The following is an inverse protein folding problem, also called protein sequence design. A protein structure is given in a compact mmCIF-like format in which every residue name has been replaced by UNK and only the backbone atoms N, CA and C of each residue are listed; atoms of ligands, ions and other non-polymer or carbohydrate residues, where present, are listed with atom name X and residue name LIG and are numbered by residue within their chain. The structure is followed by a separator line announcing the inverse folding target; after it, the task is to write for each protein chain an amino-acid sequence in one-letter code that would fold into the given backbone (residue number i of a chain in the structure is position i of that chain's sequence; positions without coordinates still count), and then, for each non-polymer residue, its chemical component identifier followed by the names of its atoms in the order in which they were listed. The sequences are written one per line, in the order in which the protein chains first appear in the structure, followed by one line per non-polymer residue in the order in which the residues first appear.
data_IF_292637942824
#
_entry.id   IF_292637942824
#
_cell.length_a   1.000
_cell.length_b   1.000
_cell.length_c   1.000
_cell.angle_alpha   90.00
_cell.angle_beta   90.00
_cell.angle_gamma   90.00
#
_symmetry.space_group_name_H-M   'P 1'
#
loop_
_entity.id
_entity.type
_entity.pdbx_description
1 polymer ?
#
# COMPACT_ATOMS: atom_id res chain seq x y z
N UNK A 1 -45.77 -49.97 13.70
CA UNK A 1 -45.18 -49.55 12.60
C UNK A 1 -45.01 -47.60 12.97
N UNK A 2 -45.20 -47.07 14.03
CA UNK A 2 -45.77 -46.03 14.55
C UNK A 2 -44.64 -45.46 15.13
N UNK A 3 -44.11 -46.65 16.30
CA UNK A 3 -42.55 -45.51 16.58
C UNK A 3 -40.97 -45.48 16.15
N UNK A 4 -40.95 -46.30 15.05
CA UNK A 4 -39.89 -46.10 13.87
C UNK A 4 -40.05 -45.17 13.39
N UNK A 5 -40.90 -44.41 13.14
CA UNK A 5 -41.46 -42.75 12.02
C UNK A 5 -40.57 -41.77 12.62
N UNK A 6 -41.07 -41.73 14.36
CA UNK A 6 -40.92 -40.95 15.49
C UNK A 6 -39.35 -40.65 15.77
N UNK A 7 -38.33 -41.89 16.04
CA UNK A 7 -36.70 -41.84 15.82
C UNK A 7 -36.44 -41.21 14.32
N UNK A 8 -37.08 -41.42 13.45
CA UNK A 8 -36.25 -40.86 12.23
C UNK A 8 -36.48 -38.87 12.37
N UNK A 9 -37.58 -38.29 12.86
CA UNK A 9 -37.27 -37.18 12.70
C UNK A 9 -36.83 -36.22 13.62
N UNK A 10 -37.08 -37.45 15.15
CA UNK A 10 -36.21 -36.73 16.36
C UNK A 10 -34.73 -36.52 15.89
N UNK A 11 -34.17 -37.60 15.19
CA UNK A 11 -32.56 -37.57 14.63
C UNK A 11 -32.59 -36.19 13.75
N UNK A 12 -33.27 -36.30 12.38
CA UNK A 12 -32.96 -35.19 11.65
C UNK A 12 -33.61 -33.97 12.17
N UNK A 13 -34.00 -33.45 13.40
CA UNK A 13 -34.24 -32.33 14.14
C UNK A 13 -32.52 -31.96 14.81
N UNK A 14 -31.58 -32.97 15.21
CA UNK A 14 -30.66 -32.68 16.19
C UNK A 14 -29.35 -32.25 14.87
N UNK A 15 -29.22 -32.28 13.81
CA UNK A 15 -28.94 -32.54 13.09
C UNK A 15 -28.94 -30.98 12.00
N UNK A 16 -30.16 -30.24 12.38
CA UNK A 16 -30.24 -29.30 12.28
C UNK A 16 -30.28 -27.78 13.35
N UNK A 17 -29.89 -28.11 14.35
CA UNK A 17 -29.25 -27.15 15.71
C UNK A 17 -27.79 -26.99 15.71
N UNK A 18 -26.93 -27.96 14.99
CA UNK A 18 -25.59 -28.16 14.82
C UNK A 18 -25.12 -26.90 14.24
N UNK A 19 -25.32 -26.08 13.37
CA UNK A 19 -24.86 -25.20 12.38
C UNK A 19 -25.25 -23.95 13.20
N UNK A 20 -24.71 -23.54 14.95
CA UNK A 20 -24.74 -22.21 15.25
C UNK A 20 -22.88 -21.93 14.32
N UNK A 21 -23.25 -21.07 13.50
CA UNK A 21 -22.32 -20.31 12.95
C UNK A 21 -21.54 -19.46 14.31
N UNK A 22 -20.57 -20.12 14.67
CA UNK A 22 -19.63 -19.31 15.57
C UNK A 22 -19.12 -18.12 14.48
N UNK A 23 -19.89 -17.12 14.49
CA UNK A 23 -19.32 -15.84 13.92
C UNK A 23 -17.68 -15.63 14.84
N UNK A 24 -16.58 -16.14 14.43
CA UNK A 24 -15.34 -15.75 15.10
C UNK A 24 -15.13 -14.54 15.80
N UNK A 25 -15.51 -14.24 17.04
CA UNK A 25 -15.51 -12.86 16.82
C UNK A 25 -14.40 -12.17 16.54
N UNK A 26 -13.92 -11.71 15.73
CA UNK A 26 -12.39 -11.01 15.00
C UNK A 26 -12.35 -9.76 16.23
N UNK A 27 -11.07 -10.09 16.99
CA UNK A 27 -10.31 -9.74 18.26
C UNK A 27 -9.76 -8.74 17.48
N UNK A 28 -9.81 -7.54 17.45
CA UNK A 28 -8.94 -6.16 17.04
C UNK A 28 -7.41 -6.34 18.33
N UNK A 29 -6.91 -6.10 17.68
CA UNK A 29 -5.42 -5.56 18.56
C UNK A 29 -5.11 -4.72 18.38
N UNK A 30 -5.00 -3.90 20.30
CA UNK A 30 -4.70 -2.39 20.49
C UNK A 30 -3.19 -2.73 20.95
N UNK A 31 -3.14 -1.60 20.15
CA UNK A 31 -1.00 -1.28 20.50
C UNK A 31 -1.21 -0.28 21.26
N UNK A 32 -0.85 -0.39 22.35
CA UNK A 32 -0.16 0.34 23.43
C UNK A 32 1.12 0.71 23.44
N UNK A 33 1.82 0.00 22.96
CA UNK A 33 3.25 -0.05 22.53
C UNK A 33 3.70 -1.21 21.29
N UNK A 34 4.92 -0.70 21.02
CA UNK A 34 6.11 -1.13 20.36
C UNK A 34 7.09 -2.09 20.92
N UNK A 35 7.11 -3.07 21.28
CA UNK A 35 8.27 -4.34 21.94
C UNK A 35 9.56 -3.71 21.53
N UNK A 36 10.02 -2.85 20.53
CA UNK A 36 11.07 -2.65 19.95
C UNK A 36 10.93 -1.42 19.45
N UNK A 37 11.32 0.38 20.13
CA UNK A 37 11.50 1.48 19.09
C UNK A 37 12.96 2.20 19.24
N UNK A 38 13.38 2.00 17.81
CA UNK A 38 14.50 2.78 17.10
C UNK A 38 14.20 3.92 16.55
N UNK A 39 14.91 5.20 17.36
CA UNK A 39 15.35 6.34 16.72
C UNK A 39 16.37 6.23 15.51
N UNK A 40 16.27 7.00 14.34
CA UNK A 40 16.83 6.43 13.38
C UNK A 40 17.47 7.96 12.92
N UNK A 41 18.79 8.13 12.34
CA UNK A 41 18.95 9.62 11.55
C UNK A 41 19.23 9.12 10.40
N UNK A 42 19.12 9.68 9.06
CA UNK A 42 19.18 9.52 8.09
C UNK A 42 20.61 10.48 7.61
N UNK A 43 20.91 9.66 6.57
CA UNK A 43 22.19 10.59 5.78
C UNK A 43 21.64 10.78 4.17
N UNK A 44 22.00 11.77 3.42
CA UNK A 44 21.32 11.59 2.13
C UNK A 44 22.16 10.69 0.77
N UNK A 45 21.90 10.27 0.13
CA UNK A 45 22.30 9.27 -0.51
C UNK A 45 22.93 10.15 -2.01
N UNK A 46 24.02 10.99 -1.51
CA UNK A 46 24.91 11.78 -2.26
C UNK A 46 24.85 11.56 -3.94
N UNK A 47 24.90 10.54 -4.15
CA UNK A 47 25.48 9.95 -5.29
C UNK A 47 23.95 9.67 -6.32
N UNK A 48 22.96 9.62 -5.47
CA UNK A 48 21.66 9.67 -6.06
C UNK A 48 20.87 11.02 -6.59
N UNK A 49 20.55 11.29 -7.84
CA UNK A 49 19.90 12.47 -8.38
C UNK A 49 18.41 12.82 -7.73
N UNK A 50 18.45 14.01 -7.16
CA UNK A 50 17.62 15.06 -6.64
C UNK A 50 16.54 14.80 -7.73
N UNK A 51 15.20 14.72 -7.30
CA UNK A 51 13.67 14.62 -7.90
C UNK A 51 13.30 15.76 -7.54
N UNK A 52 12.72 17.06 -8.05
CA UNK A 52 12.41 18.32 -7.88
C UNK A 52 10.51 18.16 -8.24
N UNK A 53 10.24 17.51 -8.67
CA UNK A 53 8.69 17.86 -9.29
C UNK A 53 7.94 16.33 -9.01
N UNK A 54 6.78 16.06 -8.43
CA UNK A 54 5.92 15.22 -8.51
C UNK A 54 6.37 14.57 -7.16
N UNK A 55 5.55 12.65 -7.59
CA UNK A 55 5.74 11.55 -6.56
C UNK A 55 6.69 10.88 -7.20
N UNK A 56 7.72 10.27 -5.68
CA UNK A 56 8.93 9.56 -6.40
C UNK A 56 8.60 7.69 -5.61
N UNK A 57 8.21 7.24 -6.66
CA UNK A 57 8.03 6.01 -6.03
C UNK A 57 9.20 5.21 -5.53
N UNK A 58 9.46 4.25 -4.32
CA UNK A 58 11.06 4.18 -4.07
C UNK A 58 10.45 2.35 -4.16
N UNK A 59 11.49 1.59 -4.47
CA UNK A 59 11.86 0.14 -4.00
C UNK A 59 12.71 -0.52 -4.20
N UNK A 60 13.16 -1.35 -3.23
CA UNK A 60 14.07 -2.26 -3.27
C UNK A 60 14.41 -3.90 -3.85
N UNK A 61 14.98 -4.16 -4.32
CA UNK A 61 14.89 -6.02 -4.74
C UNK A 61 16.32 -6.46 -5.26
N UNK A 62 16.93 -7.32 -4.48
CA UNK A 62 18.18 -7.60 -4.54
C UNK A 62 19.38 -6.39 -3.63
N UNK A 63 19.77 -6.04 -4.66
CA UNK A 63 21.26 -5.31 -4.98
C UNK A 63 20.33 -4.04 -5.58
N UNK A 64 18.97 -3.84 -6.34
CA UNK A 64 18.79 -3.02 -6.93
C UNK A 64 17.82 -1.83 -6.03
N UNK A 65 18.03 -0.58 -5.88
CA UNK A 65 16.96 0.56 -5.44
C UNK A 65 16.26 1.11 -6.90
N UNK A 66 15.20 1.25 -6.87
CA UNK A 66 14.31 1.29 -8.09
C UNK A 66 13.44 2.90 -7.58
N UNK A 67 13.79 4.08 -8.63
CA UNK A 67 12.79 4.93 -8.38
C UNK A 67 11.82 5.11 -9.22
N UNK A 68 10.93 5.57 -9.34
CA UNK A 68 9.80 5.14 -9.99
C UNK A 68 9.11 6.85 -10.12
N UNK A 69 9.48 7.55 -11.52
CA UNK A 69 8.72 9.11 -11.10
C UNK A 69 7.24 9.25 -11.95
N UNK A 70 6.09 9.85 -10.72
CA UNK A 70 4.64 9.76 -11.33
C UNK A 70 5.16 10.64 -12.49
N UNK A 71 6.29 11.60 -12.65
CA UNK A 71 5.78 12.57 -13.65
C UNK A 71 7.33 12.94 -14.70
N UNK A 72 7.17 13.53 -15.90
CA UNK A 72 8.25 13.04 -16.62
C UNK A 72 7.92 14.95 -16.83
N UNK A 73 8.61 16.28 -17.34
CA UNK A 73 8.71 17.42 -17.83
C UNK A 73 9.38 17.52 -19.17
N UNK A 74 10.23 16.41 -19.67
CA UNK A 74 10.93 16.52 -20.56
C UNK A 74 11.06 15.35 -21.57
N UNK A 75 11.25 15.11 -23.00
CA UNK A 75 11.35 13.80 -23.92
C UNK A 75 12.90 13.44 -23.35
N UNK A 76 13.53 14.14 -22.92
CA UNK A 76 14.90 13.32 -22.41
C UNK A 76 15.02 12.32 -21.16
N UNK A 77 13.71 12.86 -20.14
CA UNK A 77 13.62 12.64 -18.70
C UNK A 77 13.08 11.28 -19.23
N UNK A 78 13.81 10.30 -18.12
CA UNK A 78 12.74 8.77 -17.90
C UNK A 78 11.94 8.15 -16.59
N UNK A 79 11.12 7.51 -16.81
CA UNK A 79 10.51 7.65 -15.38
C UNK A 79 10.96 6.42 -14.79
N UNK A 80 11.77 5.56 -14.95
CA UNK A 80 12.04 4.34 -14.04
C UNK A 80 14.33 5.31 -14.30
N UNK A 81 14.97 5.14 -12.94
CA UNK A 81 15.80 4.98 -12.59
C UNK A 81 16.43 3.60 -11.79
N UNK A 82 17.49 2.98 -12.29
CA UNK A 82 17.65 1.69 -11.50
C UNK A 82 19.28 1.87 -10.70
N UNK A 83 19.20 2.09 -9.72
CA UNK A 83 20.95 2.08 -8.94
C UNK A 83 21.34 1.12 -7.62
N UNK A 84 22.53 0.77 -7.83
CA UNK A 84 23.34 -0.49 -6.80
C UNK A 84 22.62 -0.13 -5.31
N UNK A 85 22.58 -0.89 -4.45
CA UNK A 85 22.21 -0.44 -3.18
C UNK A 85 23.76 -0.56 -2.56
N UNK A 86 24.52 -1.13 -3.32
CA UNK A 86 25.87 -1.22 -2.53
C UNK A 86 26.67 -0.11 -2.46
N UNK A 87 26.72 0.83 -4.21
CA UNK A 87 27.75 2.27 -3.96
C UNK A 87 27.00 3.07 -4.50
N UNK A 88 25.58 3.41 -5.02
CA UNK A 88 24.47 4.49 -5.18
C UNK A 88 24.52 4.70 -6.72
N UNK A 89 25.67 3.77 -7.29
CA UNK A 89 25.98 4.34 -9.29
C UNK A 89 24.56 3.89 -9.45
N UNK A 90 24.91 4.82 -10.39
CA UNK A 90 23.49 4.48 -11.82
C UNK A 90 23.30 3.41 -12.71
N UNK A 91 22.93 2.22 -12.59
CA UNK A 91 23.10 1.44 -13.24
C UNK A 91 22.29 0.89 -14.99
N UNK A 92 20.70 2.01 -14.47
CA UNK A 92 20.09 2.13 -15.81
C UNK A 92 19.30 3.24 -15.45
N UNK A 93 18.60 4.13 -16.71
CA UNK A 93 17.42 4.71 -16.80
C UNK A 93 16.46 4.40 -17.79
N UNK A 94 15.31 4.32 -17.69
CA UNK A 94 14.57 3.25 -19.16
C UNK A 94 13.20 4.04 -19.07
N UNK A 95 12.51 3.97 -19.84
CA UNK A 95 10.64 4.24 -20.42
C UNK A 95 10.58 5.66 -19.93
N UNK A 96 9.80 6.12 -21.09
CA UNK A 96 9.96 7.05 -21.76
C UNK A 96 8.78 7.43 -21.48
N UNK A 97 8.03 8.69 -21.74
CA UNK A 97 6.72 9.24 -21.73
C UNK A 97 6.12 9.13 -23.17
N UNK A 98 4.79 8.56 -23.43
CA UNK A 98 4.42 8.34 -24.73
C UNK A 98 3.40 7.04 -24.55
N UNK A 99 3.15 7.14 -25.59
CA UNK A 99 1.67 5.54 -26.58
C UNK A 99 2.67 4.31 -26.72
N UNK A 100 3.49 4.15 -27.17
CA UNK A 100 4.12 3.44 -27.73
C UNK A 100 4.26 2.19 -27.18
N UNK A 101 4.46 1.08 -28.12
CA UNK A 101 5.40 0.14 -26.97
C UNK A 101 6.45 -0.16 -26.01
N UNK A 102 6.31 0.24 -24.58
CA UNK A 102 7.33 0.62 -23.60
C UNK A 102 7.18 1.49 -23.28
N UNK A 103 6.18 2.85 -23.47
CA UNK A 103 6.63 3.72 -23.08
C UNK A 103 5.06 4.03 -21.88
N UNK A 104 5.10 5.08 -20.82
CA UNK A 104 4.21 5.25 -19.68
C UNK A 104 3.46 6.33 -19.98
N UNK A 105 2.30 6.79 -19.19
CA UNK A 105 1.45 8.10 -19.44
C UNK A 105 1.62 8.35 -18.01
N UNK A 106 1.63 7.58 -17.02
CA UNK A 106 1.33 7.86 -15.63
C UNK A 106 1.08 6.73 -14.77
N UNK A 107 2.31 5.99 -14.68
CA UNK A 107 3.01 4.95 -13.85
C UNK A 107 2.64 5.31 -12.29
N UNK A 108 2.48 3.70 -11.71
CA UNK A 108 2.57 4.11 -10.57
C UNK A 108 2.88 2.78 -10.04
N UNK A 109 3.91 2.15 -8.87
CA UNK A 109 4.59 0.86 -8.31
C UNK A 109 3.69 0.09 -7.90
N UNK A 110 2.73 -0.87 -8.00
CA UNK A 110 2.03 -2.11 -7.29
C UNK A 110 2.72 -2.54 -6.17
N UNK A 111 3.74 -2.03 -5.54
CA UNK A 111 4.61 -2.70 -4.20
C UNK A 111 4.73 -4.24 -4.54
N UNK A 112 4.58 -4.71 -5.75
CA UNK A 112 4.84 -6.41 -5.66
C UNK A 112 6.04 -6.59 -6.66
N UNK A 113 6.87 -7.62 -6.23
CA UNK A 113 8.13 -8.18 -6.66
C UNK A 113 7.87 -9.66 -6.53
N UNK A 114 8.17 -9.71 -7.66
CA UNK A 114 8.13 -11.71 -7.86
C UNK A 114 9.68 -12.57 -8.44
N UNK A 115 9.79 -13.53 -8.52
CA UNK A 115 11.09 -13.63 -9.55
C UNK A 115 10.26 -14.75 -10.25
N UNK A 116 11.19 -14.49 -11.64
CA UNK A 116 10.41 -15.26 -12.31
C UNK A 116 11.43 -16.30 -12.09
N UNK A 117 10.18 -17.51 -12.67
CA UNK A 117 10.56 -18.97 -11.82
C UNK A 117 11.93 -20.07 -12.95
N UNK A 118 12.04 -19.34 -14.16
CA UNK A 118 13.14 -20.18 -15.40
C UNK A 118 14.58 -19.12 -15.04
N UNK A 119 14.61 -18.05 -14.57
CA UNK A 119 15.90 -17.44 -14.63
C UNK A 119 16.32 -16.69 -13.13
N UNK A 120 15.52 -16.83 -12.13
CA UNK A 120 14.97 -16.08 -10.91
C UNK A 120 15.52 -14.87 -10.81
N UNK A 121 15.15 -14.45 -12.16
CA UNK A 121 15.09 -12.46 -12.15
C UNK A 121 14.66 -11.89 -11.75
N UNK A 122 14.13 -10.66 -10.67
CA UNK A 122 13.45 -9.81 -9.91
C UNK A 122 12.51 -9.21 -11.05
N UNK A 123 11.43 -9.17 -10.96
CA UNK A 123 10.40 -8.80 -11.81
C UNK A 123 9.75 -7.94 -10.68
N UNK A 124 9.56 -6.60 -11.04
CA UNK A 124 8.47 -5.45 -10.73
C UNK A 124 7.09 -5.00 -11.43
N UNK A 125 6.47 -4.90 -10.76
CA UNK A 125 4.97 -4.67 -11.30
C UNK A 125 4.79 -2.98 -10.99
N UNK A 126 4.35 -2.94 -12.46
CA UNK A 126 4.26 -1.54 -12.70
C UNK A 126 2.83 -1.01 -13.53
N UNK A 127 1.60 -0.61 -12.96
CA UNK A 127 0.15 0.01 -13.50
C UNK A 127 0.95 1.27 -13.44
N UNK A 128 0.10 1.22 -15.33
CA UNK A 128 0.44 2.85 -15.76
C UNK A 128 -1.26 2.92 -15.95
N UNK A 129 -1.62 3.84 -15.51
CA UNK A 129 -3.29 4.52 -14.75
C UNK A 129 -3.77 5.18 -16.42
N UNK A 130 -2.55 5.88 -16.88
CA UNK A 130 -2.83 6.81 -18.23
C UNK A 130 -3.22 5.62 -19.84
N UNK A 131 -2.90 4.51 -19.46
CA UNK A 131 -3.37 3.05 -20.31
C UNK A 131 -3.63 2.35 -19.85
N UNK A 132 -4.45 2.13 -18.76
CA UNK A 132 -4.63 0.99 -17.53
C UNK A 132 -4.15 -0.13 -18.12
N UNK A 133 -2.90 0.01 -17.95
CA UNK A 133 -2.13 -1.74 -18.23
C UNK A 133 -1.35 -1.93 -17.15
N UNK A 134 -1.17 -3.04 -16.90
CA UNK A 134 -0.02 -3.37 -16.16
C UNK A 134 1.24 -4.32 -16.80
N UNK A 135 2.58 -4.00 -16.27
CA UNK A 135 3.46 -3.73 -16.90
C UNK A 135 4.94 -5.00 -15.89
N UNK A 136 5.26 -5.45 -16.99
CA UNK A 136 6.45 -6.41 -15.97
C UNK A 136 7.37 -6.19 -16.47
N UNK A 137 8.52 -5.54 -14.83
CA UNK A 137 9.93 -5.16 -15.71
C UNK A 137 11.03 -6.19 -14.96
N UNK A 138 11.61 -6.73 -15.86
CA UNK A 138 12.93 -7.36 -15.57
C UNK A 138 13.71 -6.88 -14.83
N UNK A 139 14.41 -6.43 -13.73
CA UNK A 139 15.50 -5.79 -13.67
C UNK A 139 16.77 -6.22 -14.50
N UNK A 140 17.10 -7.35 -13.91
CA UNK A 140 18.66 -7.50 -14.54
C UNK A 140 18.17 -7.51 -16.12
N UNK A 141 17.90 -7.93 -16.92
CA UNK A 141 17.56 -7.67 -18.20
C UNK A 141 17.31 -5.98 -18.89
N UNK A 142 16.83 -4.99 -17.66
CA UNK A 142 16.64 -3.62 -17.90
C UNK A 142 18.21 -3.60 -17.42
N UNK A 143 18.79 -3.66 -16.51
CA UNK A 143 19.93 -3.30 -16.36
C UNK A 143 20.89 -3.37 -17.38
N UNK A 144 20.83 -4.59 -17.57
CA UNK A 144 22.30 -5.03 -18.93
C UNK A 144 21.83 -4.64 -20.36
N UNK A 145 20.40 -4.53 -20.39
CA UNK A 145 20.09 -4.00 -22.11
C UNK A 145 19.50 -3.01 -22.42
N UNK A 146 19.06 -2.58 -21.38
CA UNK A 146 18.22 -0.92 -21.49
C UNK A 146 17.05 -1.19 -22.20
N UNK A 147 16.40 -2.10 -22.58
CA UNK A 147 15.51 -2.35 -23.60
C UNK A 147 14.01 -3.17 -22.86
N UNK A 148 13.50 -3.18 -21.40
CA UNK A 148 12.56 -4.19 -21.03
C UNK A 148 11.84 -3.80 -20.24
N UNK A 149 10.67 -3.92 -20.84
CA UNK A 149 9.47 -4.14 -20.42
C UNK A 149 9.14 -5.33 -21.12
N UNK A 150 9.03 -6.81 -20.21
CA UNK A 150 9.02 -7.79 -21.15
C UNK A 150 7.49 -8.26 -21.54
N UNK A 151 6.50 -8.06 -20.20
CA UNK A 151 4.85 -8.69 -20.58
C UNK A 151 3.96 -7.04 -20.14
N UNK A 152 3.20 -7.11 -21.17
CA UNK A 152 2.32 -5.88 -21.08
C UNK A 152 0.58 -6.58 -21.06
N UNK A 153 -0.08 -6.22 -19.37
CA UNK A 153 -1.42 -6.77 -19.47
C UNK A 153 -2.46 -5.66 -19.74
N UNK A 154 -3.36 -5.80 -20.57
CA UNK A 154 -4.53 -4.61 -20.04
C UNK A 154 -5.27 -5.30 -19.30
N UNK A 155 -5.68 -4.38 -18.40
CA UNK A 155 -6.54 -4.07 -17.42
C UNK A 155 -8.13 -4.07 -18.27
N UNK A 156 -8.93 -4.69 -17.68
CA UNK A 156 -10.18 -4.50 -18.36
C UNK A 156 -10.59 -3.06 -17.62
N UNK A 157 -11.40 -2.27 -18.03
CA UNK A 157 -12.08 -0.65 -17.62
C UNK A 157 -13.35 -1.95 -16.56
N UNK A 158 -12.77 -1.38 -15.19
CA UNK A 158 -13.75 -2.23 -13.88
C UNK A 158 -14.57 -0.47 -13.73
N UNK A 159 -14.71 0.54 -14.36
CA UNK A 159 -15.77 1.20 -13.76
C UNK A 159 -15.49 2.39 -13.00
N UNK A 160 -14.01 2.26 -12.89
CA UNK A 160 -13.49 3.10 -11.73
C UNK A 160 -12.43 3.94 -11.71
N UNK A 161 -11.71 5.10 -11.24
CA UNK A 161 -10.23 5.53 -11.84
C UNK A 161 -9.33 4.97 -10.80
N UNK A 162 -8.72 4.01 -11.16
CA UNK A 162 -7.80 3.46 -10.43
C UNK A 162 -6.75 4.29 -9.85
N UNK A 163 -6.43 3.90 -8.66
CA UNK A 163 -4.89 4.98 -8.82
C UNK A 163 -4.00 3.72 -8.39
N UNK A 164 -4.21 2.83 -7.35
CA UNK A 164 -3.01 1.98 -7.46
C UNK A 164 -3.65 0.63 -7.56
N UNK A 165 -2.74 -0.77 -8.35
CA UNK A 165 -3.40 -2.10 -8.63
C UNK A 165 -2.31 -2.93 -7.89
N UNK A 166 -2.97 -3.74 -7.84
CA UNK A 166 -2.30 -5.16 -6.84
C UNK A 166 -2.45 -6.37 -7.89
N UNK A 167 -1.81 -7.20 -8.64
CA UNK A 167 -2.16 -8.21 -9.68
C UNK A 167 -1.56 -9.67 -8.37
N UNK A 168 -2.79 -10.13 -8.18
CA UNK A 168 -2.73 -11.38 -6.84
C UNK A 168 -2.44 -12.37 -8.24
N UNK A 169 -3.58 -13.26 -8.95
CA UNK A 169 -3.41 -13.74 -9.81
C UNK A 169 -4.13 -13.41 -11.10
N UNK A 170 -3.96 -14.14 -12.46
CA UNK A 170 -4.52 -14.01 -13.35
C UNK A 170 -6.02 -13.68 -13.15
N UNK A 171 -6.07 -14.18 -12.37
CA UNK A 171 -7.72 -14.11 -12.25
C UNK A 171 -8.35 -12.66 -10.78
N UNK A 172 -7.56 -12.36 -10.32
CA UNK A 172 -7.71 -11.52 -9.39
C UNK A 172 -6.85 -10.26 -9.16
N UNK A 173 -7.97 -9.12 -9.24
CA UNK A 173 -7.16 -7.70 -9.10
C UNK A 173 -7.63 -7.31 -7.78
N UNK A 174 -6.91 -6.52 -6.77
CA UNK A 174 -6.91 -5.68 -5.80
C UNK A 174 -6.27 -4.58 -6.18
N UNK A 175 -7.48 -3.18 -6.14
CA UNK A 175 -7.58 -1.79 -6.41
C UNK A 175 -7.93 -1.26 -5.48
N UNK A 176 -7.09 0.05 -5.06
CA UNK A 176 -7.59 1.73 -4.54
C UNK A 176 -7.85 2.40 -5.84
N UNK A 177 -9.12 3.20 -5.52
CA UNK A 177 -9.38 3.91 -6.35
C UNK A 177 -10.03 5.27 -5.95
N UNK A 178 -10.01 6.28 -6.91
CA UNK A 178 -10.77 7.59 -6.72
C UNK A 178 -12.33 7.55 -6.81
N UNK A 179 -13.00 7.66 -5.98
CA UNK A 179 -14.33 7.54 -6.04
C UNK A 179 -15.34 8.73 -7.39
N UNK A 180 -15.85 7.95 -7.81
CA UNK A 180 -16.73 8.94 -8.59
C UNK A 180 -18.67 9.47 -8.03
N UNK A 181 -18.76 10.13 -8.47
CA UNK A 181 -20.17 11.08 -7.63
C UNK A 181 -20.78 9.73 -8.15
N UNK A 182 -20.82 8.93 -9.23
CA UNK A 182 -21.78 7.67 -9.77
C UNK A 182 -21.57 6.37 -9.33
N UNK A 183 -20.69 6.25 -8.78
CA UNK A 183 -19.62 5.09 -8.19
C UNK A 183 -20.17 4.69 -6.66
N UNK A 184 -20.42 3.12 -6.29
CA UNK A 184 -20.45 3.21 -5.11
C UNK A 184 -19.41 3.14 -4.20
N UNK A 185 -19.72 4.07 -3.17
CA UNK A 185 -18.33 4.79 -2.30
C UNK A 185 -17.83 3.34 -1.53
N UNK A 186 -16.62 2.93 -0.87
CA UNK A 186 -15.72 1.67 -0.60
C UNK A 186 -14.10 2.69 -0.69
N UNK A 187 -13.69 1.75 0.24
CA UNK A 187 -12.07 2.00 0.63
C UNK A 187 -11.23 1.34 -1.00
N UNK A 188 -11.96 0.07 -1.37
CA UNK A 188 -11.02 -0.77 -2.18
C UNK A 188 -12.26 -1.75 -2.57
N UNK A 189 -11.33 -2.35 -3.76
CA UNK A 189 -12.15 -2.90 -5.08
C UNK A 189 -11.28 -4.35 -5.45
N UNK A 190 -12.33 -5.46 -5.17
CA UNK A 190 -11.82 -6.58 -5.92
C UNK A 190 -12.32 -7.22 -6.94
N UNK A 191 -11.42 -7.51 -8.29
CA UNK A 191 -12.14 -7.56 -9.62
C UNK A 191 -11.93 -8.68 -10.02
N UNK A 192 -12.91 -9.90 -10.34
CA UNK A 192 -12.11 -10.97 -10.95
C UNK A 192 -12.43 -11.17 -12.53
N UNK A 193 -11.09 -11.10 -13.07
CA UNK A 193 -10.94 -10.99 -14.44
C UNK A 193 -11.78 -12.09 -14.82
N UNK A 194 -11.86 -13.57 -14.69
CA UNK A 194 -12.66 -14.58 -14.84
C UNK A 194 -13.74 -14.63 -15.28
N UNK A 195 -14.79 -13.86 -13.86
CA UNK A 195 -16.16 -13.66 -13.69
C UNK A 195 -16.43 -12.54 -14.46
N UNK A 196 -15.72 -11.42 -14.27
CA UNK A 196 -15.57 -10.00 -14.68
C UNK A 196 -16.56 -9.01 -13.77
N UNK A 197 -16.64 -9.84 -12.55
CA UNK A 197 -17.22 -8.88 -11.21
C UNK A 197 -16.41 -8.07 -10.49
N UNK A 198 -16.91 -7.23 -10.13
CA UNK A 198 -16.20 -6.10 -8.71
C UNK A 198 -16.74 -6.45 -7.97
N UNK A 199 -16.28 -6.65 -6.05
CA UNK A 199 -16.49 -6.60 -5.44
C UNK A 199 -16.13 -4.92 -4.40
N UNK A 200 -16.40 -4.24 -4.22
CA UNK A 200 -16.08 -2.88 -3.47
C UNK A 200 -16.06 -3.62 -1.91
N UNK A 201 -15.36 -3.15 -0.86
CA UNK A 201 -15.25 -3.24 0.32
C UNK A 201 -15.67 -2.40 0.25
N UNK A 202 -16.88 -2.16 1.65
CA UNK A 202 -17.25 -1.14 2.20
C UNK A 202 -16.37 0.04 3.11
N UNK A 203 -17.16 0.92 3.86
CA UNK A 203 -16.27 1.47 4.76
C UNK A 203 -16.15 1.07 6.07
N UNK A 204 -15.30 1.01 6.44
CA UNK A 204 -15.03 0.41 8.32
C UNK A 204 -14.19 0.62 8.49
N UNK A 205 -14.10 1.25 9.74
CA UNK A 205 -15.12 0.70 11.02
C UNK A 205 -16.00 2.01 10.59
N UNK A 206 -17.49 1.36 11.20
CA UNK A 206 -18.49 2.42 11.13
C UNK A 206 -18.45 3.04 12.12
N UNK A 207 -17.67 4.70 11.93
CA UNK A 207 -17.32 5.63 12.73
C UNK A 207 -18.70 6.28 13.43
N UNK A 208 -19.62 6.32 12.92
CA UNK A 208 -20.85 6.15 13.61
C UNK A 208 -21.14 7.86 13.63
N UNK A 209 -20.15 8.42 12.75
CA UNK A 209 -20.45 9.90 12.33
C UNK A 209 -21.00 10.17 11.00
N UNK A 210 -22.04 11.13 10.63
CA UNK A 210 -22.65 11.30 9.33
C UNK A 210 -21.43 12.50 8.48
N UNK A 211 -20.82 12.10 7.67
CA UNK A 211 -20.08 12.99 6.51
C UNK A 211 -20.71 12.99 5.36
N UNK A 212 -20.43 14.37 4.68
CA UNK A 212 -20.78 14.05 3.02
C UNK A 212 -19.64 13.15 2.14
N UNK A 213 -20.23 13.11 1.11
CA UNK A 213 -19.49 12.10 0.38
C UNK A 213 -18.12 12.42 0.15
N UNK A 214 -18.10 14.01 -0.15
CA UNK A 214 -16.31 14.26 -0.08
C UNK A 214 -14.92 13.55 1.15
N UNK A 215 -15.81 14.57 2.12
CA UNK A 215 -15.57 13.97 3.68
C UNK A 215 -15.45 12.52 3.91
N UNK A 216 -16.19 12.05 3.41
CA UNK A 216 -16.08 10.31 3.71
C UNK A 216 -15.38 9.81 2.79
N UNK A 217 -15.04 10.27 1.53
CA UNK A 217 -13.92 9.72 0.76
C UNK A 217 -12.30 10.07 1.33
N UNK A 218 -12.05 11.55 1.79
CA UNK A 218 -11.30 11.94 1.87
C UNK A 218 -10.50 10.82 3.79
N UNK A 219 -11.66 10.02 4.48
CA UNK A 219 -11.56 9.97 5.65
C UNK A 219 -11.04 8.65 5.45
N UNK A 220 -11.79 8.04 4.25
CA UNK A 220 -11.36 6.47 4.24
C UNK A 220 -10.93 6.13 2.80
N UNK A 221 -10.13 7.33 2.62
CA UNK A 221 -8.80 7.14 1.48
C UNK A 221 -7.92 6.25 1.69
N UNK A 222 -7.91 4.93 1.22
CA UNK A 222 -7.10 3.83 1.51
C UNK A 222 -5.71 3.20 1.07
N UNK A 223 -4.65 3.29 1.61
CA UNK A 223 -3.49 2.57 1.04
C UNK A 223 -3.66 1.00 1.23
N UNK A 224 -3.46 0.07 0.41
CA UNK A 224 -3.30 -1.07 0.62
C UNK A 224 -1.99 -1.69 0.35
N UNK A 225 -1.90 -3.09 0.88
CA UNK A 225 -0.75 -3.97 0.67
C UNK A 225 -1.45 -5.27 0.27
N UNK A 226 -0.95 -6.87 -0.58
CA UNK A 226 -1.48 -7.78 -0.30
C UNK A 226 -0.32 -8.77 -0.19
N UNK A 227 -0.28 -9.56 0.67
CA UNK A 227 0.73 -10.62 0.50
C UNK A 227 -0.27 -12.00 0.34
N UNK A 228 0.20 -12.25 -0.77
CA UNK A 228 -0.32 -13.77 -1.40
C UNK A 228 0.63 -14.45 -0.61
N UNK A 229 1.60 -14.55 -0.03
CA UNK A 229 2.13 -15.95 0.79
C UNK A 229 1.29 -16.20 1.74
N UNK A 230 0.65 -15.04 2.40
CA UNK A 230 -0.43 -15.39 3.80
C UNK A 230 -1.33 -15.23 3.57
N UNK A 231 -2.27 -14.59 1.84
CA UNK A 231 -3.60 -14.68 1.75
C UNK A 231 -3.87 -13.76 2.54
N UNK A 232 -3.54 -12.56 2.77
CA UNK A 232 -4.22 -11.22 3.33
C UNK A 232 -4.09 -9.98 2.13
N UNK A 233 -5.54 -9.26 2.51
CA UNK A 233 -4.70 -7.68 2.34
C UNK A 233 -4.71 -7.25 3.13
N UNK A 234 -3.99 -6.33 3.27
CA UNK A 234 -4.20 -5.31 4.40
C UNK A 234 -4.71 -3.87 4.11
N UNK A 235 -4.99 -3.42 4.55
CA UNK A 235 -5.62 -1.90 4.35
C UNK A 235 -5.45 -1.09 5.11
N UNK A 236 -5.53 0.65 5.36
CA UNK A 236 -4.98 1.29 6.22
C UNK A 236 -5.85 3.05 5.17
N UNK A 237 -7.34 3.43 6.31
CA UNK A 237 -7.81 4.74 5.67
C UNK A 237 -6.47 5.70 5.96
N UNK A 238 -6.22 6.52 5.47
CA UNK A 238 -5.23 7.68 5.76
C UNK A 238 -5.69 8.34 6.89
N UNK A 239 -6.62 8.95 7.46
CA UNK A 239 -7.08 9.48 8.40
C UNK A 239 -7.37 8.73 9.56
N UNK A 240 -6.69 7.91 9.74
CA UNK A 240 -7.35 5.91 10.77
C UNK A 240 -5.79 5.74 11.31
N UNK A 241 -5.58 5.57 12.68
CA UNK A 241 -4.14 4.71 13.20
C UNK A 241 -4.73 3.57 13.32
N UNK A 242 -4.89 3.06 12.08
CA UNK A 242 -5.29 1.50 12.08
C UNK A 242 -4.92 0.84 10.56
N UNK A 243 -4.64 -0.52 10.89
CA UNK A 243 -4.52 -0.75 9.81
C UNK A 243 -5.83 -2.41 10.06
N UNK A 244 -6.83 -2.43 8.86
CA UNK A 244 -7.42 -3.60 8.67
C UNK A 244 -7.30 -5.24 7.72
N UNK A 245 -7.17 -6.02 8.21
CA UNK A 245 -7.22 -7.39 7.44
C UNK A 245 -8.06 -7.86 6.80
N UNK A 246 -8.17 -8.20 5.60
CA UNK A 246 -9.30 -8.78 5.01
C UNK A 246 -8.91 -10.22 4.59
N UNK A 247 -9.44 -11.19 4.07
CA UNK A 247 -8.96 -12.45 2.86
C UNK A 247 -9.19 -11.61 1.80
N UNK A 248 -8.68 -12.78 0.56
CA UNK A 248 -8.19 -12.29 -0.89
C UNK A 248 -9.55 -12.44 -1.35
N UNK A 249 -10.83 -12.72 -0.30
CA UNK A 249 -11.76 -12.66 -1.16
C UNK A 249 -12.87 -11.07 -0.63
N UNK A 250 -12.11 -10.39 0.21
CA UNK A 250 -13.10 -9.37 1.24
C UNK A 250 -13.58 -9.29 1.99
N UNK A 251 -13.76 -10.27 2.94
CA UNK A 251 -14.20 -10.85 3.96
C UNK A 251 -12.65 -9.87 4.99
N UNK A 252 -13.77 -9.10 5.76
CA UNK A 252 -12.96 -8.54 7.29
C UNK A 252 -12.27 -10.22 7.67
N UNK A 253 -11.37 -9.27 8.65
CA UNK A 253 -10.50 -10.66 9.27
C UNK A 253 -10.29 -10.07 10.71
N UNK A 254 -9.58 -9.08 10.84
CA UNK A 254 -9.40 -8.16 11.82
C UNK A 254 -8.87 -6.69 11.93
N UNK A 255 -8.60 -6.05 12.45
CA UNK A 255 -7.74 -4.94 12.66
C UNK A 255 -6.98 -4.67 14.03
N UNK A 256 -5.14 -4.04 13.52
CA UNK A 256 -4.28 -3.69 13.81
C UNK A 256 -4.93 -2.07 14.90
N UNK A 257 -5.01 -1.76 15.82
CA UNK A 257 -5.60 -0.29 16.03
C UNK A 257 -4.14 0.36 17.22
N UNK A 258 -3.61 1.02 16.25
CA UNK A 258 -2.15 2.24 16.84
C UNK A 258 -2.47 3.49 17.78
N UNK A 259 -3.68 3.74 17.33
CA UNK A 259 -4.04 5.25 17.57
C UNK A 259 -5.47 5.04 18.45
N UNK A 260 -5.79 5.42 19.42
CA UNK A 260 -7.37 5.35 20.05
C UNK A 260 -8.48 5.66 19.04
N UNK A 261 -9.48 4.88 18.72
CA UNK A 261 -10.52 5.38 17.96
C UNK A 261 -11.16 6.92 18.22
N UNK A 262 -11.58 6.46 19.83
CA UNK A 262 -12.11 7.96 20.53
C UNK A 262 -11.58 9.19 20.12
N UNK A 263 -9.93 9.32 20.44
CA UNK A 263 -9.63 10.58 19.84
C UNK A 263 -9.67 10.74 18.28
N UNK A 264 -9.55 9.55 18.04
CA UNK A 264 -9.95 9.72 16.14
C UNK A 264 -11.06 10.31 16.37
N UNK A 265 -12.17 10.20 16.56
CA UNK A 265 -13.52 10.55 16.46
C UNK A 265 -13.71 12.26 16.87
N UNK A 266 -13.16 12.48 18.21
CA UNK A 266 -13.25 13.62 18.47
C UNK A 266 -11.95 14.66 17.65
N UNK A 267 -10.78 14.33 16.84
CA UNK A 267 -10.38 14.51 15.65
C UNK A 267 -10.76 15.11 14.61
N UNK A 268 -11.68 14.03 14.05
CA UNK A 268 -12.58 14.11 12.85
C UNK A 268 -13.79 14.98 12.90
N UNK A 269 -14.94 15.03 14.08
CA UNK A 269 -15.59 15.55 14.33
C UNK A 269 -15.22 17.17 14.43
N UNK A 270 -13.81 17.92 15.14
CA UNK A 270 -13.39 18.95 15.23
C UNK A 270 -12.99 19.27 14.08
N UNK A 271 -11.81 18.54 13.51
CA UNK A 271 -10.97 18.68 12.39
C UNK A 271 -11.88 19.35 10.61
N UNK A 272 -12.75 17.90 10.35
CA UNK A 272 -13.59 18.08 9.78
C UNK A 272 -14.25 19.57 9.31
N UNK A 273 -14.57 20.13 10.39
CA UNK A 273 -15.14 21.82 10.83
C UNK A 273 -14.10 22.84 10.46
N UNK A 274 -12.97 22.51 10.31
CA UNK A 274 -12.06 23.45 10.59
C UNK A 274 -11.00 23.00 9.07
N UNK A 275 -11.46 22.39 8.57
CA UNK A 275 -10.49 22.26 7.03
C UNK A 275 -9.17 21.42 7.19
N UNK A 276 -8.78 20.80 8.48
CA UNK A 276 -7.32 20.75 8.52
C UNK A 276 -7.03 19.17 8.92
N UNK A 277 -7.16 18.19 7.94
CA UNK A 277 -7.15 17.01 7.77
C UNK A 277 -5.90 16.47 9.05
N UNK A 278 -6.33 15.36 9.37
CA UNK A 278 -4.85 14.77 10.36
C UNK A 278 -4.16 13.38 9.39
N UNK A 279 -3.34 13.20 9.09
CA UNK A 279 -2.83 12.14 8.51
C UNK A 279 -1.96 10.72 9.11
N UNK A 280 -2.55 9.50 9.03
CA UNK A 280 -2.00 8.54 10.21
C UNK A 280 -0.85 7.57 8.77
N UNK A 281 -1.75 6.89 8.47
CA UNK A 281 -0.50 6.19 7.51
C UNK A 281 -0.86 6.79 5.51
N UNK A 282 0.47 6.86 5.54
CA UNK A 282 0.45 6.98 4.11
C UNK A 282 1.10 6.21 3.01
N UNK A 283 1.54 4.96 2.90
CA UNK A 283 1.83 3.77 2.63
C UNK A 283 1.71 2.71 3.40
N UNK A 284 1.55 1.71 2.56
CA UNK A 284 1.72 0.12 3.29
C UNK A 284 2.55 -0.65 2.31
N UNK A 285 3.13 -1.31 2.95
CA UNK A 285 4.45 -2.48 2.11
C UNK A 285 4.17 -4.15 2.87
N UNK A 286 4.20 -5.07 2.24
CA UNK A 286 4.41 -6.32 2.83
C UNK A 286 5.86 -6.89 1.81
N UNK A 287 6.63 -7.36 2.87
CA UNK A 287 8.08 -7.79 2.32
C UNK A 287 8.26 -8.71 3.73
N UNK A 288 8.61 -10.26 2.94
CA UNK A 288 9.31 -11.49 3.96
C UNK A 288 8.51 -11.59 5.13
N UNK A 289 7.14 -11.62 5.04
CA UNK A 289 5.76 -12.07 5.70
C UNK A 289 5.57 -10.65 7.19
N UNK A 290 6.62 -9.61 7.10
CA UNK A 290 6.02 -8.55 7.54
C UNK A 290 5.02 -7.11 6.91
N UNK A 291 4.68 -6.86 7.79
CA UNK A 291 3.43 -5.67 7.47
C UNK A 291 4.13 -4.55 7.65
N UNK A 292 4.93 -3.05 6.78
CA UNK A 292 5.31 -2.07 6.92
C UNK A 292 4.56 -0.94 6.65
N UNK A 293 4.27 0.04 7.65
CA UNK A 293 3.01 1.15 8.04
C UNK A 293 3.93 2.35 8.16
N UNK A 294 4.26 3.01 6.77
CA UNK A 294 4.62 4.58 7.13
C UNK A 294 3.23 5.70 7.57
N UNK A 295 3.81 5.52 9.01
CA UNK A 295 3.02 6.67 9.62
C UNK A 295 3.54 8.11 9.91
N UNK A 296 2.94 8.90 9.46
CA UNK A 296 2.97 10.47 9.55
C UNK A 296 2.56 10.45 11.12
N UNK A 297 1.20 10.82 11.75
CA UNK A 297 0.91 11.16 13.12
C UNK A 297 1.02 12.42 12.89
N UNK A 298 0.38 13.14 12.06
CA UNK A 298 0.55 14.66 11.58
C UNK A 298 -1.07 15.38 10.71
N UNK A 299 -0.90 16.63 11.52
CA UNK A 299 -1.82 17.54 10.76
C UNK A 299 -1.26 18.00 9.23
N UNK A 300 -2.39 17.93 8.56
CA UNK A 300 -1.89 18.85 7.12
C UNK A 300 -0.91 19.93 7.15
N UNK A 301 -1.46 20.63 7.75
CA UNK A 301 -0.86 22.24 7.88
C UNK A 301 0.52 21.74 8.52
N UNK A 302 0.71 20.94 9.30
CA UNK A 302 2.31 20.58 9.86
C UNK A 302 3.08 19.74 8.49
N UNK A 303 2.10 19.33 8.53
CA UNK A 303 3.34 17.97 7.13
C UNK A 303 3.14 19.80 5.61
N UNK A 304 2.38 20.04 5.31
CA UNK A 304 2.56 21.02 4.39
C UNK A 304 3.04 22.78 4.21
N UNK A 305 2.63 23.12 5.20
CA UNK A 305 2.88 24.49 5.45
C UNK A 305 3.93 24.65 6.88
N UNK A 306 3.42 24.46 7.80
CA UNK A 306 4.80 25.03 8.99
C UNK A 306 6.01 23.88 8.59
N UNK A 307 5.71 22.72 8.26
CA UNK A 307 7.29 21.49 8.42
C UNK A 307 7.61 21.49 9.65
N UNK A 308 6.67 21.41 10.58
CA UNK A 308 7.14 20.66 12.21
C UNK A 308 6.29 19.33 12.42
N UNK A 309 7.46 18.58 11.61
CA UNK A 309 6.84 17.43 11.93
C UNK A 309 6.95 16.43 13.16
N UNK A 310 5.71 16.27 13.70
CA UNK A 310 5.96 15.12 14.86
C UNK A 310 6.41 13.50 14.25
N UNK A 311 7.08 12.64 15.27
CA UNK A 311 7.60 11.45 15.36
C UNK A 311 7.35 10.70 13.97
N UNK A 312 7.67 10.96 12.43
CA UNK A 312 7.17 10.02 11.34
C UNK A 312 7.83 9.11 11.69
N UNK A 313 7.13 7.61 11.43
CA UNK A 313 7.57 6.82 11.89
C UNK A 313 7.38 5.42 11.16
N UNK A 314 7.79 3.96 10.94
CA UNK A 314 7.59 3.30 10.43
C UNK A 314 7.44 2.14 11.13
N UNK A 315 6.12 1.77 11.18
CA UNK A 315 5.79 0.51 12.32
C UNK A 315 5.66 -0.62 11.46
N UNK A 316 5.86 -1.52 12.04
CA UNK A 316 5.85 -3.41 11.93
C UNK A 316 5.19 -3.96 12.28
N UNK A 317 5.09 -4.95 11.59
CA UNK A 317 3.92 -6.01 12.20
C UNK A 317 3.86 -7.16 11.52
N UNK A 318 3.26 -8.39 12.36
CA UNK A 318 3.59 -9.75 12.06
C UNK A 318 2.46 -9.41 11.16
N UNK A 319 2.24 -11.14 10.50
CA UNK A 319 0.94 -11.42 9.59
C UNK A 319 0.14 -11.46 10.30
N UNK A 320 -0.05 -11.68 11.75
CA UNK A 320 -1.33 -11.95 12.56
C UNK A 320 -1.54 -10.45 12.64
N UNK A 321 -0.61 -9.40 12.41
CA UNK A 321 -0.86 -7.84 13.03
C UNK A 321 -0.14 -7.68 14.52
N UNK A 322 0.63 -8.17 15.22
CA UNK A 322 1.09 -7.82 16.03
C UNK A 322 2.05 -6.87 15.99
N UNK A 323 2.23 -6.13 16.99
CA UNK A 323 3.37 -4.88 16.65
C UNK A 323 4.64 -5.75 17.27
N UNK A 324 5.89 -5.78 16.31
CA UNK A 324 7.00 -5.84 15.93
C UNK A 324 8.28 -5.04 16.62
N UNK A 325 8.15 -3.88 15.58
CA UNK A 325 9.03 -2.94 15.69
C UNK A 325 8.80 -1.15 15.39
N UNK A 326 8.90 -0.25 16.13
CA UNK A 326 9.09 1.20 15.30
C UNK A 326 10.13 1.98 15.32
N UNK A 327 10.49 2.36 13.62
CA UNK A 327 11.31 3.32 13.93
C UNK A 327 11.06 5.09 13.43
N UNK A 328 11.41 5.50 14.41
CA UNK A 328 11.19 7.00 14.39
C UNK A 328 12.32 7.89 13.64
N UNK A 329 12.21 8.25 12.30
CA UNK A 329 12.63 8.97 12.16
C UNK A 329 12.81 10.48 12.58
N UNK A 330 13.89 10.76 13.33
CA UNK A 330 14.32 11.49 14.21
C UNK A 330 15.11 12.59 13.45
N UNK A 331 15.20 13.20 12.30
CA UNK A 331 15.98 13.94 11.55
C UNK A 331 14.93 14.91 11.01
N UNK A 332 13.40 15.19 11.63
CA UNK A 332 12.83 16.15 11.19
C UNK A 332 12.00 16.60 9.57
N UNK A 333 11.79 15.31 8.68
CA UNK A 333 11.94 15.54 7.67
C UNK A 333 10.47 14.86 7.20
N UNK A 334 9.67 15.43 6.13
CA UNK A 334 8.58 14.55 5.38
C UNK A 334 9.26 13.63 4.38
N UNK A 335 8.78 12.08 5.43
CA UNK A 335 8.75 10.82 4.64
C UNK A 335 7.85 11.01 3.91
N UNK A 336 7.50 10.87 2.37
CA UNK A 336 6.51 10.25 1.65
C UNK A 336 6.39 9.10 1.22
N UNK A 337 7.67 8.11 0.69
CA UNK A 337 7.57 7.15 0.37
C UNK A 337 9.16 6.35 0.95
N UNK A 338 8.77 4.94 1.08
CA UNK A 338 10.07 4.33 1.75
C UNK A 338 10.14 2.89 1.18
N UNK A 339 11.44 2.28 0.98
CA UNK A 339 11.81 0.77 0.43
C UNK A 339 12.56 0.25 1.62
N UNK A 340 12.72 -1.04 1.64
CA UNK A 340 13.51 -1.72 2.96
C UNK A 340 14.69 -2.64 2.09
N UNK A 341 15.77 -1.73 2.55
CA UNK A 341 16.94 -2.70 2.40
C UNK A 341 17.30 -3.66 3.46
N UNK A 342 16.70 -5.20 3.48
CA UNK A 342 17.24 -6.39 4.32
C UNK A 342 18.78 -6.12 4.19
N UNK A 343 19.33 -6.73 2.72
CA UNK A 343 20.54 -7.11 2.87
C UNK A 343 21.89 -6.26 3.46
N UNK A 344 21.06 -5.02 3.75
CA UNK A 344 22.43 -4.10 3.98
C UNK A 344 21.78 -3.28 5.36
N UNK A 345 20.69 -3.77 5.83
CA UNK A 345 19.51 -3.04 7.19
C UNK A 345 19.78 -1.29 6.96
N UNK A 346 19.13 -0.98 5.79
CA UNK A 346 18.80 0.20 5.30
C UNK A 346 17.15 0.36 5.15
N UNK A 347 16.92 1.60 5.34
CA UNK A 347 15.10 2.10 4.59
C UNK A 347 16.10 3.11 4.00
N UNK A 348 15.61 3.01 2.65
CA UNK A 348 15.56 4.39 1.99
C UNK A 348 14.24 4.92 1.85
N UNK A 349 14.18 6.43 1.99
CA UNK A 349 13.35 6.81 1.97
C UNK A 349 13.66 7.88 0.33
N UNK A 350 12.07 8.45 0.25
CA UNK A 350 11.74 9.80 -0.67
C UNK A 350 11.11 10.98 0.69
N UNK A 351 11.81 12.03 0.28
CA UNK A 351 11.78 13.16 1.24
C UNK A 351 11.12 14.25 0.53
N UNK A 352 9.80 14.33 -0.08
CA UNK A 352 9.22 15.17 -1.04
C UNK A 352 9.72 16.53 -0.54
N UNK A 353 9.44 16.92 0.20
CA UNK A 353 9.67 18.60 0.95
C UNK A 353 11.77 19.06 0.85
N UNK A 354 11.97 17.80 1.01
CA UNK A 354 13.73 18.83 0.37
C UNK A 354 14.05 18.51 -1.31
N UNK A 355 14.75 19.97 -1.14
CA UNK A 355 14.94 20.62 -2.41
C UNK A 355 15.79 19.89 -3.74
N UNK A 356 16.76 19.24 -2.40
CA UNK A 356 18.38 18.44 -2.89
C UNK A 356 18.43 17.40 -2.08
N UNK A 357 18.93 16.72 -2.65
CA UNK A 357 19.48 15.32 -2.16
C UNK A 357 18.18 14.47 -1.47
N UNK A 358 17.21 14.17 -2.19
CA UNK A 358 15.49 14.25 -1.32
C UNK A 358 15.42 12.59 -1.23
N UNK A 359 16.50 12.14 -1.50
CA UNK A 359 16.79 10.05 -1.13
C UNK A 359 17.60 9.99 0.06
N UNK A 360 17.13 9.56 1.36
CA UNK A 360 17.42 9.62 2.62
C UNK A 360 17.36 8.26 2.90
N UNK A 361 18.94 7.85 3.25
CA UNK A 361 19.17 6.33 3.71
C UNK A 361 19.28 6.21 5.33
N UNK A 362 18.66 6.02 5.99
CA UNK A 362 18.70 5.15 7.71
C UNK A 362 19.27 4.10 7.74
N UNK A 363 20.20 3.39 8.33
CA UNK A 363 20.54 2.08 8.67
C UNK A 363 19.83 1.83 10.15
N UNK A 364 19.63 0.77 10.05
CA UNK A 364 18.86 -0.18 11.29
C UNK A 364 19.09 -1.43 11.78
#
# INVERSE_FOLDING_TARGET
MFAKRIIIISVLLIIFIGCSDEQKKHKDIIVDEFPVTTELTGYPANTIEAYSKGHVFISVVDSFLILLKSHISSADERFISIYSTNSHKLLAKTVTKGRAPGEFLDPVFTGQIEYDPDNNHPIVYIYDSGRNRLTFLDIIETVNDYKHINEQILIPQIGYSVNSLFYYSDSILVATFFPRPESQDGRFLIYNNRTKETKVIPHLPDLGLSFDDAHRFMIYYSFCSVNIEEQYIAASAIQMGEVHYFDLNGNYIKSTIFSPREELIDVLQNKVATSDPYFFVNELKTKDGLLYALNLDNLEDDLFQTKKYKDISLLVFDSDGNPIKKYIFADNRYVSHFAIDELHNRIYTFCANEAEHNIIVYDF
#
